data_IF_124280051216
#
_entry.id   IF_124280051216
#
_cell.length_a   1.000
_cell.length_b   1.000
_cell.length_c   1.000
_cell.angle_alpha   90.00
_cell.angle_beta   90.00
_cell.angle_gamma   90.00
#
_symmetry.space_group_name_H-M   'P 1'
#
loop_
_entity.id
_entity.type
_entity.pdbx_description
1 polymer ?
#
# COMPACT_ATOMS: atom_id res chain seq x y z
N UNK A 1 29.33 -21.82 -16.37
CA UNK A 1 28.81 -22.31 -14.96
C UNK A 1 28.91 -21.04 -14.55
N UNK A 2 27.93 -20.98 -12.96
CA UNK A 2 27.64 -19.70 -12.50
C UNK A 2 26.39 -20.22 -11.55
N UNK A 3 26.73 -21.44 -10.67
CA UNK A 3 25.40 -21.47 -9.85
C UNK A 3 25.76 -21.07 -8.64
N UNK A 4 24.83 -19.59 -8.63
CA UNK A 4 25.41 -19.14 -7.12
C UNK A 4 24.11 -18.90 -6.71
N UNK A 5 23.69 -18.93 -5.04
CA UNK A 5 23.87 -19.48 -4.13
C UNK A 5 22.49 -19.56 -3.55
N UNK A 6 22.83 -20.72 -2.37
CA UNK A 6 21.36 -20.73 -1.59
C UNK A 6 20.26 -19.80 -0.76
N UNK A 7 20.17 -18.54 -1.65
CA UNK A 7 19.32 -17.90 -0.39
C UNK A 7 17.76 -18.25 -0.92
N UNK A 8 16.93 -18.24 -0.07
CA UNK A 8 15.43 -18.42 -0.18
C UNK A 8 14.91 -17.95 -1.45
N UNK A 9 13.91 -18.64 -1.89
CA UNK A 9 13.28 -17.78 -3.23
C UNK A 9 12.17 -16.56 -2.55
N UNK A 10 12.11 -15.42 -3.27
CA UNK A 10 11.40 -14.22 -2.80
C UNK A 10 10.17 -15.06 -2.41
N UNK A 11 9.70 -16.05 -3.59
CA UNK A 11 8.15 -16.45 -3.06
C UNK A 11 8.22 -17.21 -2.23
N UNK A 12 9.03 -18.15 -1.89
CA UNK A 12 9.29 -19.07 -0.60
C UNK A 12 9.25 -18.31 0.56
N UNK A 13 9.79 -17.50 0.83
CA UNK A 13 9.62 -16.34 1.84
C UNK A 13 8.48 -15.52 1.77
N UNK A 14 7.58 -15.01 0.74
CA UNK A 14 6.32 -14.47 1.42
C UNK A 14 5.85 -15.66 1.48
N UNK A 15 5.21 -17.10 0.87
CA UNK A 15 4.43 -17.79 1.40
C UNK A 15 5.13 -18.20 2.69
N UNK A 16 6.09 -18.31 3.07
CA UNK A 16 6.64 -18.02 4.72
C UNK A 16 5.53 -17.53 5.74
N UNK A 17 5.60 -16.14 5.05
CA UNK A 17 5.34 -15.14 6.21
C UNK A 17 3.86 -15.17 5.94
N UNK A 18 3.31 -15.58 4.86
CA UNK A 18 1.92 -16.07 5.17
C UNK A 18 1.50 -17.05 5.92
N UNK A 19 2.13 -18.02 5.96
CA UNK A 19 1.86 -19.49 6.60
C UNK A 19 2.20 -18.93 8.37
N UNK A 20 2.93 -17.85 8.63
CA UNK A 20 3.34 -17.42 9.74
C UNK A 20 2.37 -16.44 9.99
N UNK A 21 1.14 -16.50 9.80
CA UNK A 21 0.10 -15.26 10.21
C UNK A 21 1.12 -13.62 9.81
N UNK A 22 2.43 -13.39 9.81
CA UNK A 22 2.46 -12.38 9.33
C UNK A 22 1.53 -10.88 8.68
N UNK A 23 0.63 -11.39 7.85
CA UNK A 23 -0.18 -10.41 7.26
C UNK A 23 -1.26 -10.25 8.17
N UNK A 24 -1.83 -11.07 9.03
CA UNK A 24 -3.04 -10.46 9.93
C UNK A 24 -2.52 -9.80 11.11
N UNK A 25 -0.63 -10.15 11.52
CA UNK A 25 -0.19 -9.18 12.48
C UNK A 25 -0.13 -7.92 11.81
N UNK A 26 0.44 -7.66 10.51
CA UNK A 26 0.52 -6.39 10.38
C UNK A 26 -1.17 -5.38 9.87
N UNK A 27 -2.23 -6.02 9.73
CA UNK A 27 -3.48 -5.85 9.78
C UNK A 27 -3.88 -5.06 10.42
N UNK A 28 -3.62 -6.32 11.35
CA UNK A 28 -3.91 -5.77 13.08
C UNK A 28 -3.56 -4.23 13.67
N UNK A 29 -1.95 -4.20 13.20
CA UNK A 29 -0.81 -3.05 13.78
C UNK A 29 -2.11 -1.91 12.67
N UNK A 30 -2.20 -2.12 11.48
CA UNK A 30 -2.73 -0.95 10.56
C UNK A 30 -4.32 -1.22 10.55
N UNK A 31 -5.06 -1.95 11.17
CA UNK A 31 -6.43 -1.44 12.03
C UNK A 31 -6.17 -0.28 12.98
N UNK A 32 -4.90 -0.10 13.43
CA UNK A 32 -5.32 1.06 14.86
C UNK A 32 -5.13 1.98 14.60
N UNK A 33 -5.91 3.09 15.28
CA UNK A 33 -5.95 4.78 14.84
C UNK A 33 -4.82 5.37 14.96
N UNK A 34 -4.24 5.91 13.81
CA UNK A 34 -3.54 7.10 13.72
C UNK A 34 -4.00 8.14 14.07
N UNK A 35 -3.76 9.83 14.96
CA UNK A 35 -4.00 10.59 15.09
C UNK A 35 -3.41 11.37 13.93
N UNK A 36 -4.20 12.59 12.85
CA UNK A 36 -3.40 13.21 12.45
C UNK A 36 -4.02 14.38 12.61
N UNK A 37 -3.47 15.81 12.41
CA UNK A 37 -3.56 17.37 12.04
C UNK A 37 -3.37 17.24 10.99
N UNK A 38 -4.92 17.43 10.25
CA UNK A 38 -5.15 18.17 9.02
C UNK A 38 -3.98 19.51 8.66
N UNK A 39 -3.31 19.39 7.57
CA UNK A 39 -2.54 20.63 6.72
C UNK A 39 -4.08 21.66 6.47
N UNK A 40 -3.45 23.12 6.94
CA UNK A 40 -4.19 24.21 6.45
C UNK A 40 -3.46 24.71 4.88
N UNK A 41 -2.27 24.11 4.20
CA UNK A 41 -1.96 24.88 3.75
C UNK A 41 -1.76 24.00 2.33
N UNK A 42 -2.10 24.26 0.81
CA UNK A 42 -2.30 23.76 -0.01
C UNK A 42 -0.50 23.02 -0.60
N UNK A 43 -0.58 21.92 -0.90
CA UNK A 43 0.32 20.75 -1.43
C UNK A 43 1.24 20.25 0.28
N UNK A 44 0.51 20.77 0.98
CA UNK A 44 1.13 19.99 2.30
C UNK A 44 0.33 18.75 2.87
N UNK A 45 1.17 17.84 3.00
CA UNK A 45 0.12 16.48 3.71
C UNK A 45 -0.39 16.43 5.54
N UNK A 46 -1.16 15.46 5.80
CA UNK A 46 -1.52 15.74 7.13
C UNK A 46 -0.24 15.04 7.90
N UNK A 47 0.09 15.75 9.32
CA UNK A 47 0.88 15.11 9.89
C UNK A 47 0.42 13.95 11.05
N UNK A 48 0.78 13.10 11.46
CA UNK A 48 0.44 12.52 12.32
C UNK A 48 1.11 12.77 13.68
N UNK A 49 0.28 12.71 14.70
CA UNK A 49 0.26 13.46 15.74
C UNK A 49 1.17 12.65 16.70
N UNK A 50 1.37 10.98 16.22
CA UNK A 50 2.14 9.90 17.43
C UNK A 50 3.48 9.85 16.26
N UNK A 51 4.31 10.46 16.16
CA UNK A 51 5.76 10.00 15.03
C UNK A 51 6.16 8.71 14.95
N UNK A 52 6.13 7.87 16.28
CA UNK A 52 6.63 6.54 16.47
C UNK A 52 5.38 5.50 15.92
N UNK A 53 4.27 5.72 16.22
CA UNK A 53 3.52 5.02 15.83
C UNK A 53 3.43 5.69 13.61
N UNK A 54 3.73 6.17 13.14
CA UNK A 54 3.26 6.49 12.34
C UNK A 54 5.02 6.01 11.36
N UNK A 55 6.15 6.04 11.80
CA UNK A 55 6.89 5.29 11.28
C UNK A 55 6.61 3.53 11.34
N UNK A 56 6.63 2.93 12.56
CA UNK A 56 5.54 1.63 12.50
C UNK A 56 4.74 1.30 10.99
N UNK A 57 3.72 2.31 11.36
CA UNK A 57 2.84 2.11 9.78
C UNK A 57 3.47 2.40 8.68
N UNK A 58 4.78 2.84 8.49
CA UNK A 58 5.31 3.07 7.27
C UNK A 58 5.95 1.99 6.93
N UNK A 59 6.37 1.02 8.32
CA UNK A 59 7.14 -0.34 8.24
C UNK A 59 5.92 -1.33 7.45
N UNK A 60 4.96 -0.93 8.53
CA UNK A 60 3.98 -2.07 7.81
C UNK A 60 3.16 -1.61 6.68
N UNK A 61 3.44 -0.73 5.90
CA UNK A 61 2.93 -0.69 4.13
C UNK A 61 4.31 -1.02 3.75
N UNK A 62 4.98 -1.00 3.50
CA UNK A 62 6.33 -1.30 3.05
C UNK A 62 6.54 -2.64 2.59
N UNK A 63 6.24 -3.67 4.21
CA UNK A 63 6.37 -4.72 4.08
C UNK A 63 4.73 -5.34 3.46
N UNK A 64 3.74 -4.47 3.75
CA UNK A 64 2.91 -5.32 2.37
C UNK A 64 2.93 -5.09 1.21
N UNK A 65 3.39 -4.05 1.00
CA UNK A 65 3.99 -3.75 -0.64
C UNK A 65 5.39 -4.66 -0.81
N UNK A 66 6.03 -5.05 -0.28
CA UNK A 66 6.71 -6.50 -0.47
C UNK A 66 6.02 -8.14 -0.72
N UNK A 67 5.26 -7.86 0.48
CA UNK A 67 4.44 -8.96 0.75
C UNK A 67 3.74 -9.45 -0.81
N UNK A 68 2.92 -8.30 -1.41
CA UNK A 68 2.25 -8.28 -2.91
C UNK A 68 2.73 -8.61 -4.02
N UNK A 69 4.18 -7.88 -4.35
CA UNK A 69 4.75 -7.62 -5.21
C UNK A 69 4.73 -9.58 -6.02
N UNK A 70 3.69 -9.31 -6.86
CA UNK A 70 3.81 -10.29 -8.20
C UNK A 70 3.21 -11.77 -7.49
N UNK A 71 2.66 -11.24 -6.26
CA UNK A 71 2.01 -13.05 -5.34
C UNK A 71 0.61 -12.54 -5.13
N UNK A 72 -0.04 -12.96 -6.56
CA UNK A 72 -1.42 -12.85 -6.44
C UNK A 72 -2.34 -13.41 -5.41
N UNK A 73 -1.94 -14.43 -4.52
CA UNK A 73 -2.52 -15.34 -3.62
C UNK A 73 -2.55 -14.22 -2.32
N UNK A 74 -0.92 -13.34 -2.03
CA UNK A 74 -1.29 -12.47 -1.53
C UNK A 74 -2.27 -11.52 -1.41
N UNK A 75 -1.71 -10.54 -2.73
CA UNK A 75 -2.80 -9.45 -3.17
C UNK A 75 -4.32 -10.07 -3.13
N UNK A 76 -4.74 -11.21 -3.36
CA UNK A 76 -6.31 -11.97 -2.96
C UNK A 76 -6.38 -11.73 -1.32
N UNK A 77 -5.77 -11.94 -0.57
CA UNK A 77 -5.92 -12.05 0.46
C UNK A 77 -6.11 -10.79 1.18
N UNK A 78 -4.73 -9.90 0.83
CA UNK A 78 -4.94 -8.42 1.29
C UNK A 78 -5.76 -7.07 0.96
N UNK A 79 -6.17 -7.29 -0.38
CA UNK A 79 -7.02 -6.76 -1.07
C UNK A 79 -8.26 -6.32 -0.35
N UNK A 80 -9.15 -7.29 0.33
CA UNK A 80 -10.97 -6.78 1.30
C UNK A 80 -10.15 -6.13 2.53
N UNK A 81 -8.67 -5.78 2.81
CA UNK A 81 -8.48 -4.68 3.94
C UNK A 81 -7.96 -3.37 2.77
N UNK A 82 -7.71 -3.38 1.81
CA UNK A 82 -7.19 -1.92 1.03
C UNK A 82 -8.29 -0.44 1.53
N UNK A 83 -9.53 -1.10 1.87
CA UNK A 83 -10.14 -0.02 2.06
C UNK A 83 -9.84 0.72 3.47
N UNK A 84 -9.08 -0.22 4.56
CA UNK A 84 -9.03 -0.14 6.16
C UNK A 84 -7.53 0.90 5.71
N UNK A 85 -6.59 0.41 5.04
CA UNK A 85 -4.92 0.98 4.96
C UNK A 85 -5.65 2.52 4.34
N UNK A 86 -6.79 2.48 3.35
CA UNK A 86 -6.81 4.11 2.34
C UNK A 86 -6.99 4.93 3.62
N UNK A 87 -7.41 4.25 4.56
CA UNK A 87 -7.63 5.42 5.68
C UNK A 87 -6.38 6.62 5.96
N UNK A 88 -5.23 5.77 5.83
CA UNK A 88 -4.22 6.41 5.96
C UNK A 88 -3.51 7.40 5.44
N UNK A 89 -4.12 7.61 3.40
CA UNK A 89 -3.68 7.88 2.43
C UNK A 89 -4.16 9.91 2.90
N UNK A 90 -3.19 10.77 2.35
CA UNK A 90 -2.52 11.93 3.01
C UNK A 90 -1.82 12.25 4.06
N UNK A 91 -1.32 11.23 4.33
CA UNK A 91 -0.68 11.55 5.63
C UNK A 91 1.02 11.80 5.51
N UNK A 92 1.76 12.10 6.12
CA UNK A 92 3.17 12.59 5.70
C UNK A 92 3.37 11.62 6.06
N UNK A 93 4.43 11.07 5.40
CA UNK A 93 5.61 9.55 5.75
C UNK A 93 5.16 8.31 5.64
N UNK A 94 3.97 8.25 5.07
CA UNK A 94 2.95 7.14 4.54
C UNK A 94 3.18 7.12 3.03
N UNK A 95 3.39 6.06 2.45
CA UNK A 95 3.51 5.42 1.23
C UNK A 95 2.67 4.44 1.07
N UNK A 96 1.08 4.74 1.34
CA UNK A 96 0.08 4.18 0.95
C UNK A 96 -0.39 3.83 0.02
N UNK A 97 -0.04 4.94 -1.54
CA UNK A 97 -0.40 4.86 -2.66
C UNK A 97 0.69 3.85 -3.30
N UNK A 98 2.07 3.52 -2.95
CA UNK A 98 2.52 2.46 -3.70
C UNK A 98 1.85 0.91 -2.67
N UNK A 99 1.15 1.43 -1.80
CA UNK A 99 1.00 -0.29 -0.73
C UNK A 99 -0.34 -0.62 -1.57
N UNK A 100 -1.09 0.39 -2.06
CA UNK A 100 -2.72 0.44 -2.80
C UNK A 100 -2.63 -0.48 -3.97
N UNK A 101 -1.36 0.10 -4.94
CA UNK A 101 -0.34 -0.32 -5.94
C UNK A 101 0.00 -1.52 -6.01
N UNK A 102 0.33 -2.19 -5.07
CA UNK A 102 1.14 -3.63 -4.84
C UNK A 102 -0.07 -4.41 -4.69
N UNK A 103 -1.05 -4.14 -3.79
CA UNK A 103 -2.31 -4.80 -4.00
C UNK A 103 -2.66 -5.02 -5.11
N UNK A 104 -3.25 -4.79 -6.28
CA UNK A 104 -3.86 -4.46 -7.32
C UNK A 104 -2.62 -4.57 -8.44
N UNK A 105 -1.46 -4.53 -8.64
CA UNK A 105 -0.36 -4.70 -9.76
C UNK A 105 -0.15 -5.61 -10.74
N UNK A 106 -0.25 -6.05 -11.48
CA UNK A 106 -0.06 -7.51 -12.65
C UNK A 106 -1.02 -7.90 -12.24
N UNK A 107 -2.30 -7.90 -11.58
CA UNK A 107 -3.63 -8.60 -11.02
C UNK A 107 -4.83 -8.29 -11.90
N UNK A 108 -4.93 -8.33 -13.48
CA UNK A 108 -6.11 -7.98 -14.43
C UNK A 108 -7.25 -8.03 -13.37
N UNK A 109 -7.79 -9.40 -12.81
CA UNK A 109 -9.24 -9.42 -12.21
C UNK A 109 -9.31 -8.79 -11.13
N UNK A 110 -7.92 -8.32 -10.03
CA UNK A 110 -8.40 -7.13 -9.24
C UNK A 110 -8.82 -5.82 -9.64
N UNK A 111 -8.10 -5.71 -10.60
CA UNK A 111 -7.80 -3.83 -11.74
C UNK A 111 -9.28 -4.15 -11.96
N UNK A 112 -9.71 -4.87 -12.90
CA UNK A 112 -11.27 -4.88 -13.34
C UNK A 112 -12.16 -4.85 -12.60
N UNK A 113 -11.93 -5.31 -11.19
CA UNK A 113 -12.72 -4.95 -10.16
C UNK A 113 -13.15 -3.84 -9.57
N UNK A 114 -11.79 -3.08 -9.24
CA UNK A 114 -11.51 -1.64 -8.72
C UNK A 114 -11.24 -0.68 -9.30
N UNK A 115 -11.26 -0.52 -10.85
CA UNK A 115 -10.81 0.23 -11.62
C UNK A 115 -11.38 1.87 -10.93
N UNK A 116 -12.81 1.48 -11.63
CA UNK A 116 -12.82 3.06 -11.15
C UNK A 116 -13.09 3.45 -10.03
N UNK A 117 -13.18 3.32 -8.66
CA UNK A 117 -13.36 3.14 -7.84
C UNK A 117 -11.91 4.11 -6.97
N UNK A 118 -11.00 3.49 -7.64
CA UNK A 118 -9.24 3.25 -7.14
C UNK A 118 -8.75 4.72 -7.91
N UNK A 119 -9.30 4.95 -9.69
CA UNK A 119 -9.03 5.80 -10.04
C UNK A 119 -9.70 7.25 -9.70
N UNK A 120 -11.25 7.06 -9.10
CA UNK A 120 -11.72 8.09 -8.23
C UNK A 120 -11.07 8.75 -7.44
N UNK A 121 -10.39 7.38 -6.62
CA UNK A 121 -9.84 8.10 -4.71
C UNK A 121 -8.83 8.33 -5.59
N UNK A 122 -7.97 8.07 -6.15
CA UNK A 122 -6.55 8.72 -6.87
C UNK A 122 -6.57 10.26 -6.93
N UNK A 123 -7.50 10.64 -7.56
CA UNK A 123 -8.09 11.57 -7.95
C UNK A 123 -8.38 12.75 -7.41
N UNK A 124 -9.50 12.06 -6.34
CA UNK A 124 -10.19 13.19 -5.08
C UNK A 124 -8.81 13.47 -4.22
N UNK A 125 -7.94 12.35 -4.20
CA UNK A 125 -6.66 12.40 -3.12
C UNK A 125 -5.71 13.83 -3.82
N UNK A 126 -5.16 13.71 -5.77
CA UNK A 126 -4.61 14.99 -5.62
C UNK A 126 -5.08 16.15 -5.73
N UNK A 127 -6.80 16.17 -6.18
CA UNK A 127 -7.70 17.20 -5.61
C UNK A 127 -7.59 17.94 -4.18
N UNK A 128 -7.87 17.18 -2.94
CA UNK A 128 -7.85 17.38 -1.80
C UNK A 128 -6.63 17.90 -1.11
N UNK A 129 -5.10 17.08 -1.56
CA UNK A 129 -4.11 18.05 -0.75
C UNK A 129 -3.55 19.04 -1.75
N UNK A 130 -3.83 18.47 -3.42
CA UNK A 130 -2.92 19.46 -4.57
C UNK A 130 -1.79 19.42 -4.72
N UNK A 131 -1.22 18.22 -3.87
CA UNK A 131 0.20 17.67 -3.59
C UNK A 131 0.36 16.89 -5.24
N UNK A 132 1.50 17.48 -5.54
CA UNK A 132 2.56 16.79 -6.70
C UNK A 132 3.39 15.50 -6.74
N UNK A 133 2.63 14.51 -6.31
CA UNK A 133 3.52 13.25 -5.87
C UNK A 133 3.41 12.66 -7.26
N UNK A 134 4.26 12.36 -8.02
CA UNK A 134 4.26 11.30 -8.96
C UNK A 134 3.78 10.00 -8.89
N UNK A 135 4.05 9.59 -7.29
CA UNK A 135 4.07 7.95 -6.48
C UNK A 135 2.07 7.68 -7.49
N UNK A 136 1.08 8.56 -7.01
CA UNK A 136 0.05 8.99 -6.91
C UNK A 136 -0.70 8.86 -8.78
N UNK A 137 0.75 8.83 -9.74
CA UNK A 137 0.26 9.09 -11.13
C UNK A 137 0.69 7.49 -11.43
N UNK A 138 1.67 7.28 -11.04
CA UNK A 138 2.41 5.73 -10.67
C UNK A 138 1.42 4.30 -10.00
N UNK A 139 0.65 4.59 -9.23
CA UNK A 139 0.21 4.07 -8.69
C UNK A 139 -1.87 4.04 -9.45
N UNK A 140 -1.71 4.73 -10.13
CA UNK A 140 -3.00 4.89 -11.24
C UNK A 140 -2.91 4.00 -11.90
N UNK A 141 -1.03 4.05 -12.59
CA UNK A 141 -0.48 3.33 -14.10
C UNK A 141 -1.21 1.67 -14.41
N UNK A 142 -1.75 1.16 -13.15
CA UNK A 142 -1.50 -0.11 -13.26
C UNK A 142 -3.26 -0.54 -13.81
N UNK A 143 -3.68 0.76 -13.87
CA UNK A 143 -5.73 0.66 -13.89
C UNK A 143 -5.58 1.46 -15.30
N UNK A 144 -4.66 1.80 -15.89
CA UNK A 144 -4.65 2.81 -17.43
C UNK A 144 -4.03 2.19 -18.43
N UNK A 145 -2.89 0.97 -17.82
CA UNK A 145 -2.34 0.20 -19.04
C UNK A 145 -2.20 -1.36 -18.51
N UNK A 146 -3.18 -1.81 -18.39
CA UNK A 146 -3.40 -2.89 -17.74
C UNK A 146 -2.68 -4.48 -18.33
#
# INVERSE_FOLDING_TARGET
GDKDKGGMDVREAQAMAVNLDMHGAVLSILGLPLARQLSKKIGELDKALDGDRRDLFSLCHSLVQRLCKGSRMVQALLYPHAAGMQKHMGIGGLDVESTLAAIVSGNRALVEETGEAWISLMFKTMAQYQARRARWLEAAMPLVCP
#
